data_IF_338152422361
#
_entry.id   IF_338152422361
#
_cell.length_a   1.000
_cell.length_b   1.000
_cell.length_c   1.000
_cell.angle_alpha   90.00
_cell.angle_beta   90.00
_cell.angle_gamma   90.00
#
_symmetry.space_group_name_H-M   'P 1'
#
loop_
_entity.id
_entity.type
_entity.pdbx_description
1 polymer ?
#
# COMPACT_ATOMS: atom_id res chain seq x y z
N UNK A 1 20.51 7.80 6.42
CA UNK A 1 20.61 6.45 6.53
C UNK A 1 19.16 5.57 5.77
N UNK A 2 17.77 6.31 5.45
CA UNK A 2 16.44 5.71 4.89
C UNK A 2 16.93 5.56 3.38
N UNK A 3 17.71 5.70 2.60
CA UNK A 3 18.18 5.52 1.43
C UNK A 3 19.45 4.34 1.78
N UNK A 4 19.86 3.61 2.56
CA UNK A 4 20.46 2.27 2.34
C UNK A 4 19.27 0.89 2.88
N UNK A 5 17.94 1.45 4.35
CA UNK A 5 17.41 0.07 4.55
C UNK A 5 16.45 -0.10 2.90
N UNK A 6 15.97 1.16 2.23
CA UNK A 6 15.34 0.74 0.97
C UNK A 6 16.33 0.18 -0.09
N UNK A 7 17.48 0.51 -0.17
CA UNK A 7 18.60 -0.29 -1.17
C UNK A 7 18.48 -1.68 -0.87
N UNK A 8 18.68 -2.15 0.45
CA UNK A 8 19.17 -3.78 1.16
C UNK A 8 17.93 -4.18 0.60
N UNK A 9 16.50 -4.07 0.81
CA UNK A 9 15.18 -5.23 0.96
C UNK A 9 15.11 -5.09 -0.90
N UNK A 10 15.33 -4.03 -1.39
CA UNK A 10 15.29 -4.18 -2.66
C UNK A 10 16.25 -4.94 -3.75
N UNK A 11 17.88 -5.15 -3.11
CA UNK A 11 18.60 -5.73 -3.59
C UNK A 11 18.40 -7.22 -3.62
N UNK A 12 17.81 -7.79 -2.21
CA UNK A 12 17.73 -8.71 -2.03
C UNK A 12 16.40 -9.38 -3.40
N UNK A 13 15.82 -8.82 -3.67
CA UNK A 13 14.58 -8.95 -4.24
C UNK A 13 14.86 -9.14 -5.43
N UNK A 14 16.05 -8.47 -6.35
CA UNK A 14 16.01 -8.67 -7.68
C UNK A 14 17.02 -9.66 -8.18
N UNK A 15 18.13 -10.60 -7.16
CA UNK A 15 18.47 -11.81 -7.76
C UNK A 15 18.10 -13.22 -8.05
N UNK A 16 16.55 -13.23 -7.71
CA UNK A 16 15.89 -14.79 -7.94
C UNK A 16 15.29 -14.31 -9.22
N UNK A 17 15.88 -15.36 -9.82
CA UNK A 17 15.51 -15.57 -11.34
C UNK A 17 14.33 -15.28 -11.93
N UNK A 18 13.50 -14.36 -12.47
CA UNK A 18 12.27 -14.47 -12.60
C UNK A 18 11.27 -15.77 -12.96
N UNK A 19 10.91 -16.60 -12.21
CA UNK A 19 10.21 -17.82 -12.21
C UNK A 19 9.66 -17.92 -13.26
N UNK A 20 9.80 -18.27 -14.78
CA UNK A 20 9.48 -18.58 -15.81
C UNK A 20 7.96 -18.34 -16.19
N UNK A 21 7.23 -17.19 -16.67
CA UNK A 21 6.41 -16.83 -16.92
C UNK A 21 6.42 -17.43 -18.63
N UNK A 22 5.95 -19.18 -18.47
CA UNK A 22 6.00 -19.73 -19.85
C UNK A 22 4.58 -19.13 -20.29
N UNK A 23 4.81 -18.42 -21.49
CA UNK A 23 3.62 -18.07 -22.89
C UNK A 23 2.79 -19.28 -22.64
N UNK A 24 1.54 -18.85 -23.37
CA UNK A 24 0.25 -19.49 -24.01
C UNK A 24 -0.05 -20.50 -24.32
N UNK A 25 -0.50 -21.64 -24.01
CA UNK A 25 -1.80 -22.49 -25.15
C UNK A 25 -0.97 -23.41 -25.70
N UNK A 26 -0.02 -24.19 -25.93
CA UNK A 26 0.60 -25.54 -26.25
C UNK A 26 0.27 -26.72 -25.51
N UNK A 27 -0.18 -28.20 -25.46
CA UNK A 27 -0.35 -29.20 -24.88
C UNK A 27 1.36 -28.66 -23.88
N UNK A 28 0.84 -28.68 -22.52
CA UNK A 28 2.03 -28.52 -21.84
C UNK A 28 2.88 -29.90 -21.81
N UNK A 29 4.06 -30.19 -22.45
CA UNK A 29 5.02 -30.81 -22.33
C UNK A 29 5.73 -31.10 -20.94
N UNK A 30 4.86 -32.11 -20.24
CA UNK A 30 4.92 -32.66 -18.82
C UNK A 30 6.20 -32.75 -18.82
N UNK A 31 7.30 -33.06 -20.14
CA UNK A 31 8.84 -33.68 -19.87
C UNK A 31 9.36 -32.68 -19.73
N UNK A 32 8.93 -31.04 -20.24
CA UNK A 32 9.78 -29.82 -19.58
C UNK A 32 9.61 -29.59 -18.22
N UNK A 33 9.44 -30.02 -17.07
CA UNK A 33 9.32 -29.38 -15.90
C UNK A 33 10.52 -30.16 -15.35
N UNK A 34 11.62 -29.21 -15.11
CA UNK A 34 12.63 -29.48 -14.17
C UNK A 34 12.41 -28.85 -13.04
N UNK A 35 13.17 -29.74 -11.87
CA UNK A 35 13.21 -29.44 -10.14
C UNK A 35 13.95 -28.36 -10.36
N UNK A 36 13.84 -27.01 -9.90
CA UNK A 36 15.06 -26.39 -9.81
C UNK A 36 15.19 -26.49 -8.57
N UNK A 37 16.36 -26.76 -7.78
CA UNK A 37 17.28 -27.04 -6.88
C UNK A 37 17.96 -25.68 -6.21
N UNK A 38 17.52 -25.59 -4.93
CA UNK A 38 18.27 -24.26 -4.62
C UNK A 38 19.26 -25.32 -3.04
N UNK A 39 20.19 -24.47 -3.48
CA UNK A 39 21.79 -24.77 -2.45
C UNK A 39 21.88 -24.35 -1.25
N UNK A 40 20.89 -23.34 -0.76
CA UNK A 40 20.44 -22.45 0.98
C UNK A 40 19.21 -22.62 1.21
N UNK A 41 19.10 -22.93 1.97
CA UNK A 41 18.12 -23.02 3.55
C UNK A 41 17.15 -21.94 3.45
N UNK A 42 17.94 -20.66 3.41
CA UNK A 42 17.43 -19.43 3.46
C UNK A 42 16.68 -19.11 2.52
N UNK A 43 17.26 -19.25 1.17
CA UNK A 43 16.85 -18.76 0.01
C UNK A 43 15.28 -19.93 -0.58
N UNK A 44 15.47 -20.78 0.37
CA UNK A 44 14.57 -21.76 0.29
C UNK A 44 13.58 -21.42 0.35
N UNK A 45 13.54 -21.01 2.21
CA UNK A 45 12.52 -20.30 3.05
C UNK A 45 12.36 -19.22 2.71
N UNK A 46 12.49 -17.90 2.10
CA UNK A 46 12.08 -17.02 1.34
C UNK A 46 11.03 -17.19 -0.06
N UNK A 47 11.39 -18.06 -0.76
CA UNK A 47 10.54 -18.63 -1.85
C UNK A 47 9.16 -19.46 -1.18
N UNK A 48 9.46 -20.39 -0.18
CA UNK A 48 8.43 -21.02 0.32
C UNK A 48 7.66 -19.63 0.59
N UNK A 49 7.78 -19.25 1.72
CA UNK A 49 7.02 -17.98 2.35
C UNK A 49 6.54 -17.50 1.60
N UNK A 50 6.67 -16.90 0.75
CA UNK A 50 6.49 -16.28 -0.63
C UNK A 50 5.04 -16.87 -1.30
N UNK A 51 5.10 -17.97 -1.54
CA UNK A 51 3.85 -18.65 -2.15
C UNK A 51 3.31 -19.79 -1.51
N UNK A 52 3.64 -20.15 0.16
CA UNK A 52 2.69 -20.89 1.20
C UNK A 52 3.13 -22.35 0.49
N UNK A 53 4.37 -22.84 0.30
CA UNK A 53 4.86 -24.13 -0.42
C UNK A 53 5.36 -24.88 0.46
N UNK A 54 4.96 -25.78 1.17
CA UNK A 54 6.85 -27.19 1.48
C UNK A 54 7.56 -26.87 1.49
N UNK A 55 8.62 -27.06 1.49
CA UNK A 55 10.50 -27.17 1.01
C UNK A 55 10.84 -29.00 1.24
N UNK A 56 11.30 -29.41 0.06
CA UNK A 56 11.32 -30.89 0.41
C UNK A 56 12.98 -30.39 0.64
N UNK A 57 13.91 -30.20 1.95
CA UNK A 57 15.35 -30.79 2.48
C UNK A 57 15.95 -31.55 1.59
N UNK A 58 16.83 -32.10 1.12
CA UNK A 58 17.56 -33.67 0.49
C UNK A 58 19.03 -32.90 0.73
N UNK A 59 19.15 -33.45 2.02
CA UNK A 59 20.32 -34.17 2.16
C UNK A 59 21.43 -35.27 1.71
N UNK A 60 21.99 -34.37 0.91
CA UNK A 60 22.58 -35.59 -0.22
C UNK A 60 23.99 -34.91 -0.98
N UNK A 61 25.44 -35.43 -0.56
CA UNK A 61 26.86 -35.33 -1.25
C UNK A 61 26.81 -34.78 -2.78
N UNK A 62 27.01 -33.66 -3.38
CA UNK A 62 26.91 -33.77 -4.69
C UNK A 62 27.76 -34.67 -5.78
N UNK A 63 27.63 -34.79 -6.73
CA UNK A 63 28.63 -35.68 -7.36
C UNK A 63 29.07 -37.22 -7.64
N UNK A 64 27.91 -37.50 -6.00
CA UNK A 64 28.08 -39.50 -5.71
C UNK A 64 27.24 -39.71 -6.50
N UNK A 65 27.39 -41.03 -7.04
CA UNK A 65 26.42 -42.14 -7.89
C UNK A 65 25.27 -42.20 -6.55
N UNK A 66 25.14 -42.41 -5.62
CA UNK A 66 24.03 -42.32 -4.64
C UNK A 66 22.91 -41.61 -5.20
N UNK A 67 23.58 -40.07 -5.09
CA UNK A 67 22.95 -38.49 -5.15
C UNK A 67 22.39 -38.76 -7.22
N UNK A 68 23.18 -39.08 -8.31
CA UNK A 68 22.76 -39.79 -9.42
C UNK A 68 21.58 -40.70 -9.40
N UNK A 69 21.65 -41.53 -8.74
CA UNK A 69 20.71 -43.01 -8.83
C UNK A 69 19.19 -42.14 -8.52
N UNK A 70 19.32 -41.42 -6.84
CA UNK A 70 18.23 -40.81 -6.39
C UNK A 70 17.54 -39.65 -7.39
N UNK A 71 18.26 -39.53 -8.08
CA UNK A 71 17.80 -38.22 -9.05
C UNK A 71 17.17 -38.67 -10.16
N UNK A 72 17.44 -39.96 -10.98
CA UNK A 72 17.09 -40.82 -11.32
C UNK A 72 15.78 -41.29 -11.24
N UNK A 73 15.77 -41.91 -10.54
CA UNK A 73 14.90 -42.72 -9.79
C UNK A 73 13.53 -42.08 -8.88
N UNK A 74 13.65 -41.35 -8.33
CA UNK A 74 13.38 -40.48 -7.11
C UNK A 74 12.20 -38.88 -7.88
N UNK A 75 13.17 -37.93 -8.45
CA UNK A 75 13.09 -36.52 -8.75
C UNK A 75 12.67 -36.47 -10.22
N UNK A 76 13.06 -37.18 -11.47
CA UNK A 76 13.02 -37.06 -12.68
C UNK A 76 12.07 -37.69 -12.76
N UNK A 77 11.33 -38.44 -12.29
CA UNK A 77 9.81 -38.90 -12.60
C UNK A 77 8.77 -37.77 -13.04
N UNK A 78 7.53 -38.17 -13.91
CA UNK A 78 6.63 -37.32 -13.79
C UNK A 78 5.71 -37.06 -12.64
N UNK A 79 5.77 -37.42 -11.72
CA UNK A 79 4.60 -37.45 -10.75
C UNK A 79 5.19 -36.94 -9.89
N UNK A 80 6.43 -36.55 -10.03
CA UNK A 80 7.64 -35.87 -9.02
C UNK A 80 7.47 -34.41 -9.67
N UNK A 81 7.57 -34.23 -10.89
CA UNK A 81 7.74 -33.16 -11.94
C UNK A 81 6.63 -32.88 -11.33
N UNK A 82 5.82 -32.92 -11.59
CA UNK A 82 3.99 -32.69 -11.69
C UNK A 82 3.82 -31.70 -10.61
N UNK A 83 4.34 -31.93 -9.14
CA UNK A 83 4.74 -31.46 -7.71
C UNK A 83 5.12 -30.60 -8.08
N UNK A 84 6.24 -30.18 -8.38
CA UNK A 84 7.32 -29.18 -8.48
C UNK A 84 7.43 -27.70 -8.59
N UNK A 85 6.25 -27.73 -9.03
CA UNK A 85 5.68 -26.08 -8.97
C UNK A 85 5.05 -25.35 -7.87
N UNK A 86 4.64 -26.48 -6.77
CA UNK A 86 3.85 -26.47 -5.79
C UNK A 86 4.89 -26.69 -4.27
N UNK A 87 6.04 -26.94 -4.42
CA UNK A 87 7.30 -27.30 -3.45
C UNK A 87 8.35 -26.53 -3.98
N UNK A 88 8.95 -26.43 -2.62
CA UNK A 88 10.26 -25.45 -2.98
C UNK A 88 11.72 -26.76 -2.65
N UNK A 89 12.26 -27.06 -3.28
CA UNK A 89 13.65 -28.38 -3.25
C UNK A 89 14.78 -27.36 -3.05
N UNK A 90 15.18 -28.17 -1.82
CA UNK A 90 16.63 -27.37 -1.27
C UNK A 90 17.42 -28.87 -1.47
N UNK A 91 18.18 -28.87 -1.65
CA UNK A 91 19.69 -29.84 -1.84
C UNK A 91 20.70 -28.71 -0.62
N UNK A 92 21.09 -29.68 0.31
CA UNK A 92 21.69 -29.40 1.41
C UNK A 92 23.26 -30.46 1.44
N UNK A 93 24.47 -29.73 1.33
CA UNK A 93 25.53 -30.55 1.45
C UNK A 93 26.19 -30.84 2.89
N UNK A 94 25.77 -31.97 3.41
CA UNK A 94 26.03 -31.91 4.73
C UNK A 94 27.52 -31.71 5.15
N UNK A 95 28.35 -31.57 4.41
CA UNK A 95 29.63 -31.47 4.87
C UNK A 95 29.96 -29.87 4.45
N UNK A 96 29.68 -29.23 3.67
CA UNK A 96 29.14 -27.65 3.76
C UNK A 96 28.33 -27.28 4.74
N UNK A 97 27.34 -28.01 5.40
CA UNK A 97 26.62 -27.10 6.45
C UNK A 97 25.82 -28.36 7.59
N UNK A 98 26.82 -28.99 8.02
CA UNK A 98 27.00 -29.99 9.45
C UNK A 98 25.71 -29.56 10.60
N UNK A 99 25.55 -27.90 10.60
CA UNK A 99 24.73 -27.40 11.62
C UNK A 99 23.74 -27.86 11.13
N UNK A 100 22.91 -27.68 9.89
CA UNK A 100 21.57 -28.24 9.25
C UNK A 100 21.45 -29.62 9.75
N UNK A 101 22.25 -30.43 9.55
CA UNK A 101 22.22 -31.96 9.67
C UNK A 101 22.26 -32.15 11.41
N UNK A 102 22.28 -31.54 11.96
CA UNK A 102 22.10 -31.52 13.24
C UNK A 102 21.07 -31.28 14.13
N UNK A 103 20.32 -29.94 13.16
CA UNK A 103 19.13 -29.43 13.68
C UNK A 103 18.10 -30.38 13.51
N UNK A 104 18.47 -30.75 12.32
CA UNK A 104 17.16 -32.04 11.54
C UNK A 104 16.83 -33.10 11.93
N UNK A 105 18.29 -33.70 13.08
CA UNK A 105 18.19 -35.09 13.14
C UNK A 105 18.58 -36.01 12.57
N UNK A 106 19.30 -35.71 11.25
CA UNK A 106 19.96 -36.27 10.10
C UNK A 106 20.53 -37.50 10.24
N UNK A 107 20.59 -39.07 10.89
CA UNK A 107 21.14 -39.74 10.93
C UNK A 107 21.84 -40.86 9.63
N UNK A 108 21.45 -41.00 8.60
CA UNK A 108 21.60 -40.96 7.50
C UNK A 108 21.52 -40.48 5.68
N UNK A 109 22.42 -40.51 5.38
CA UNK A 109 22.53 -39.87 4.02
C UNK A 109 22.84 -41.14 2.67
N UNK A 110 21.80 -40.58 1.52
CA UNK A 110 20.75 -39.14 1.87
C UNK A 110 19.62 -39.29 2.89
N UNK A 111 19.00 -38.17 2.67
CA UNK A 111 17.91 -37.98 3.88
C UNK A 111 17.34 -37.03 2.82
N UNK A 112 16.02 -37.51 3.42
CA UNK A 112 14.68 -36.35 3.05
C UNK A 112 14.05 -36.01 4.24
N UNK A 113 13.45 -34.53 4.18
CA UNK A 113 12.88 -33.75 5.45
C UNK A 113 12.15 -32.98 4.26
N UNK A 114 10.58 -32.92 5.08
CA UNK A 114 9.60 -31.92 4.44
C UNK A 114 9.10 -30.89 5.58
N UNK A 115 9.32 -29.91 5.28
CA UNK A 115 8.81 -28.79 6.05
C UNK A 115 8.46 -27.34 5.89
N UNK A 116 7.58 -26.69 6.47
CA UNK A 116 7.42 -25.73 6.16
C UNK A 116 7.85 -24.57 5.77
N UNK A 117 7.07 -23.48 5.43
CA UNK A 117 8.19 -21.61 5.05
C UNK A 117 8.66 -21.12 6.40
N UNK A 118 8.36 -21.72 7.60
CA UNK A 118 8.75 -21.43 8.91
C UNK A 118 10.35 -22.61 9.63
N UNK A 119 9.80 -23.39 8.77
CA UNK A 119 11.16 -24.75 8.98
C UNK A 119 10.64 -25.40 10.03
N UNK A 120 9.38 -25.67 10.22
CA UNK A 120 8.72 -26.68 11.43
C UNK A 120 8.61 -27.49 10.05
N UNK A 121 8.61 -28.94 10.74
CA UNK A 121 8.47 -30.32 10.42
C UNK A 121 7.21 -30.85 9.93
N UNK A 122 6.57 -31.35 8.52
CA UNK A 122 5.62 -31.42 8.42
C UNK A 122 5.32 -33.35 8.44
N UNK A 123 6.20 -34.21 7.92
CA UNK A 123 6.24 -35.48 7.85
C UNK A 123 7.54 -36.08 8.90
N UNK A 124 7.87 -37.10 9.14
CA UNK A 124 8.80 -37.75 9.59
C UNK A 124 9.99 -37.76 8.63
N UNK A 125 11.48 -38.53 9.01
CA UNK A 125 12.53 -38.20 8.10
C UNK A 125 12.48 -39.51 7.30
N UNK A 126 12.39 -39.33 5.94
CA UNK A 126 12.65 -40.09 5.25
C UNK A 126 14.20 -40.45 4.88
N UNK A 127 14.86 -41.98 5.82
CA UNK A 127 16.15 -42.13 6.08
C UNK A 127 16.57 -42.93 4.63
N UNK A 128 18.18 -42.95 4.00
CA UNK A 128 18.79 -43.43 2.45
C UNK A 128 17.29 -43.23 1.76
N UNK A 129 17.61 -44.04 0.73
CA UNK A 129 16.95 -43.72 -0.44
C UNK A 129 15.11 -43.72 -0.64
N UNK A 130 14.85 -42.55 -1.13
CA UNK A 130 13.10 -42.55 -1.19
C UNK A 130 12.86 -43.01 -2.64
N UNK A 131 11.79 -43.81 -2.89
CA UNK A 131 10.98 -43.97 -3.88
C UNK A 131 9.97 -42.82 -4.52
N UNK A 132 9.37 -42.63 -5.26
CA UNK A 132 9.00 -41.46 -5.87
C UNK A 132 7.86 -41.78 -5.52
N UNK A 133 7.25 -42.96 -5.09
CA UNK A 133 5.60 -43.08 -4.46
C UNK A 133 5.88 -42.52 -2.82
N UNK A 134 6.64 -42.74 -2.00
CA UNK A 134 6.71 -42.01 -0.95
C UNK A 134 6.69 -40.31 -0.63
N UNK A 135 7.94 -39.97 -1.95
CA UNK A 135 7.70 -38.32 -2.17
C UNK A 135 6.56 -38.03 -1.98
N UNK A 136 5.97 -38.46 -2.92
CA UNK A 136 4.41 -37.97 -3.54
C UNK A 136 3.45 -38.22 -2.39
N UNK A 137 3.57 -39.12 -2.03
CA UNK A 137 2.63 -39.50 -0.69
C UNK A 137 2.58 -38.35 0.11
N UNK A 138 3.94 -38.03 0.72
CA UNK A 138 4.24 -37.39 1.84
C UNK A 138 4.08 -35.78 1.25
N UNK A 139 4.84 -35.30 0.10
CA UNK A 139 3.79 -34.08 -0.63
C UNK A 139 2.54 -33.68 -0.47
N UNK A 140 2.04 -34.63 -0.78
CA UNK A 140 0.76 -34.69 -1.08
C UNK A 140 -0.62 -34.60 0.44
N UNK A 141 0.14 -34.97 1.22
CA UNK A 141 -0.04 -34.77 2.93
C UNK A 141 0.09 -33.91 3.34
N UNK A 142 1.27 -33.20 3.04
CA UNK A 142 1.53 -31.85 3.82
C UNK A 142 1.00 -30.54 2.62
N UNK A 143 0.46 -30.86 1.43
CA UNK A 143 -0.37 -30.07 0.63
C UNK A 143 -1.81 -30.23 1.57
N UNK A 144 -1.98 -31.39 2.00
CA UNK A 144 -3.36 -30.73 2.68
C UNK A 144 -3.55 -30.24 4.10
N UNK A 145 -2.10 -30.33 5.09
CA UNK A 145 -1.84 -29.88 5.96
C UNK A 145 -2.03 -27.78 5.67
N UNK A 146 -0.97 -28.01 4.33
CA UNK A 146 -0.78 -26.35 4.13
C UNK A 146 -0.71 -26.29 2.46
N UNK A 147 -2.04 -25.57 2.23
CA UNK A 147 -2.37 -25.60 0.35
C UNK A 147 -1.69 -24.77 0.34
N UNK A 148 -0.83 -24.71 -0.63
CA UNK A 148 0.17 -23.74 -1.83
C UNK A 148 -1.22 -22.80 -2.48
N UNK A 149 0.02 -21.73 -2.83
CA UNK A 149 -1.35 -20.53 -3.79
C UNK A 149 -1.49 -20.84 -4.86
N UNK A 150 -2.80 -20.82 -5.38
CA UNK A 150 -2.62 -21.55 -7.30
C UNK A 150 -1.93 -20.38 -7.47
N UNK A 151 -1.62 -20.50 -9.11
CA UNK A 151 -1.07 -20.15 -10.04
C UNK A 151 -1.52 -18.58 -10.30
N UNK A 152 -2.36 -18.57 -10.70
CA UNK A 152 -3.48 -17.26 -10.40
C UNK A 152 -3.13 -16.30 -9.56
N UNK A 153 -3.25 -16.72 -8.79
CA UNK A 153 -3.01 -15.76 -7.39
C UNK A 153 -1.60 -15.26 -7.26
N UNK A 154 -0.55 -16.07 -7.34
CA UNK A 154 0.97 -16.18 -8.01
C UNK A 154 1.07 -15.08 -8.56
N UNK A 155 0.96 -15.20 -9.62
CA UNK A 155 0.67 -14.50 -10.95
C UNK A 155 0.39 -12.71 -10.54
N UNK A 156 -0.78 -12.89 -9.37
CA UNK A 156 -1.51 -11.48 -9.56
C UNK A 156 -0.71 -10.68 -8.54
N UNK A 157 -0.17 -11.27 -7.14
CA UNK A 157 0.71 -11.22 -6.55
C UNK A 157 2.49 -10.40 -6.82
N UNK A 158 2.79 -11.21 -7.65
CA UNK A 158 4.25 -10.92 -8.49
C UNK A 158 3.89 -9.52 -9.49
N UNK A 159 2.78 -9.42 -9.80
CA UNK A 159 2.43 -8.28 -10.71
C UNK A 159 2.31 -7.04 -9.98
N UNK A 160 1.84 -7.57 -8.54
CA UNK A 160 0.88 -6.63 -7.69
C UNK A 160 2.61 -5.72 -7.24
N UNK A 161 3.71 -6.87 -7.15
CA UNK A 161 4.74 -6.24 -6.09
C UNK A 161 5.55 -5.72 -7.04
N UNK A 162 5.81 -5.80 -8.06
CA UNK A 162 6.48 -5.11 -9.51
C UNK A 162 5.68 -4.05 -9.61
N UNK A 163 4.57 -3.85 -9.78
CA UNK A 163 3.78 -2.16 -9.63
C UNK A 163 4.34 -1.59 -8.98
N UNK A 164 3.81 -2.02 -7.39
CA UNK A 164 4.74 -1.67 -6.02
C UNK A 164 6.06 -0.85 -6.30
N UNK A 165 6.95 -1.77 -6.94
CA UNK A 165 8.68 -1.17 -6.64
C UNK A 165 9.05 -0.25 -7.48
N UNK A 166 8.33 -0.60 -8.59
CA UNK A 166 8.04 0.69 -10.18
C UNK A 166 7.51 1.77 -9.86
N UNK A 167 6.38 2.11 -9.07
CA UNK A 167 5.93 3.18 -8.60
C UNK A 167 6.54 3.62 -7.38
N UNK A 168 6.91 3.33 -6.58
CA UNK A 168 8.14 3.89 -5.39
C UNK A 168 9.51 4.17 -5.76
N UNK A 169 10.01 3.50 -7.15
CA UNK A 169 11.17 4.36 -7.81
C UNK A 169 10.60 5.23 -8.51
N UNK A 170 9.35 5.74 -8.96
CA UNK A 170 8.88 6.80 -9.50
C UNK A 170 8.63 8.00 -8.56
N UNK A 171 7.99 7.73 -6.98
CA UNK A 171 7.69 8.25 -6.29
C UNK A 171 5.69 8.72 -5.99
N UNK A 172 5.55 7.24 -7.30
CA UNK A 172 3.92 7.68 -7.71
C UNK A 172 3.09 6.59 -6.46
N UNK A 173 3.10 7.42 -5.09
CA UNK A 173 2.71 6.84 -3.91
C UNK A 173 0.85 6.24 -4.35
N UNK A 174 0.36 6.72 -5.02
CA UNK A 174 -1.00 6.60 -5.29
C UNK A 174 -0.89 5.05 -6.64
N UNK A 175 -0.42 5.04 -6.87
CA UNK A 175 -0.30 3.56 -7.34
C UNK A 175 0.76 2.73 -6.87
N UNK A 176 1.59 2.99 -5.60
CA UNK A 176 2.49 2.20 -4.95
C UNK A 176 1.01 1.86 -4.13
N UNK A 177 0.44 2.53 -3.18
CA UNK A 177 -0.61 2.17 -1.92
C UNK A 177 -1.35 0.68 -3.07
N UNK A 178 -2.10 1.39 -3.97
CA UNK A 178 -3.56 0.72 -5.14
C UNK A 178 -2.64 -0.54 -5.04
N UNK A 179 -1.62 -0.87 -5.18
CA UNK A 179 -0.81 -2.31 -6.01
C UNK A 179 -0.72 -2.55 -4.22
N UNK A 180 -0.15 -2.23 -3.42
CA UNK A 180 -0.27 -3.00 -1.92
C UNK A 180 -1.71 -3.42 -1.41
N UNK A 181 -2.91 -2.51 -1.51
CA UNK A 181 -3.94 -3.23 -1.33
C UNK A 181 -4.43 -3.90 -1.98
N UNK A 182 -4.11 -4.57 -3.26
CA UNK A 182 -4.32 -5.73 -4.28
C UNK A 182 -3.54 -7.13 -3.41
N UNK A 183 -1.94 -6.91 -2.61
CA UNK A 183 -1.98 -8.15 -2.16
C UNK A 183 -2.66 -8.13 -0.82
N UNK A 184 -3.24 -7.05 0.05
CA UNK A 184 -3.54 -7.55 1.37
C UNK A 184 -5.23 -8.38 1.11
N UNK A 185 -5.37 -8.67 -0.31
CA UNK A 185 -6.80 -9.50 -0.49
C UNK A 185 -6.33 -11.00 -0.61
N UNK A 186 -5.24 -11.15 -0.78
CA UNK A 186 -4.44 -12.71 -0.45
C UNK A 186 -4.15 -12.81 0.73
N UNK A 187 -4.58 -14.35 1.39
CA UNK A 187 -4.01 -15.06 2.77
C UNK A 187 -3.13 -14.15 3.77
N UNK A 188 -2.88 -13.90 4.88
CA UNK A 188 -2.33 -12.92 5.84
C UNK A 188 -1.14 -13.44 6.12
N UNK A 189 -1.27 -15.03 5.92
CA UNK A 189 -0.09 -16.00 6.58
C UNK A 189 0.92 -15.86 5.69
N UNK A 190 0.94 -14.89 4.16
CA UNK A 190 2.05 -14.69 2.98
C UNK A 190 3.05 -13.93 3.22
N UNK A 191 4.56 -13.96 2.92
CA UNK A 191 5.70 -13.31 2.81
C UNK A 191 4.83 -11.99 2.31
N UNK A 192 4.15 -11.61 1.46
CA UNK A 192 3.72 -10.46 0.38
C UNK A 192 2.89 -9.92 1.55
N UNK A 193 2.22 -10.27 2.45
CA UNK A 193 1.00 -9.62 3.65
C UNK A 193 2.13 -8.63 4.23
N UNK A 194 3.02 -9.67 4.92
CA UNK A 194 3.78 -8.95 5.84
C UNK A 194 4.33 -7.81 5.30
N UNK A 195 5.64 -8.08 3.95
CA UNK A 195 6.13 -7.05 3.22
C UNK A 195 5.10 -5.94 3.05
N UNK A 196 4.13 -6.27 2.52
CA UNK A 196 2.85 -5.13 2.22
C UNK A 196 2.39 -3.92 3.56
N UNK A 197 2.61 -4.94 4.65
CA UNK A 197 2.52 -3.81 5.35
C UNK A 197 3.66 -2.97 6.16
N UNK A 198 4.82 -3.75 6.25
CA UNK A 198 6.36 -2.89 5.99
C UNK A 198 6.14 -1.81 5.16
N UNK A 199 5.87 -2.20 3.86
CA UNK A 199 6.20 -1.26 2.49
C UNK A 199 5.16 0.15 2.83
N UNK A 200 4.17 -0.49 3.36
CA UNK A 200 2.79 1.01 3.63
C UNK A 200 3.24 1.74 5.08
N UNK A 201 3.99 0.99 6.04
CA UNK A 201 4.75 1.87 6.80
C UNK A 201 5.44 2.67 6.59
N UNK A 202 6.54 2.28 5.61
CA UNK A 202 7.78 3.33 5.40
C UNK A 202 6.38 4.46 4.39
N UNK A 203 5.84 4.14 3.47
CA UNK A 203 4.98 4.94 2.88
C UNK A 203 4.38 6.38 4.24
N UNK A 204 3.63 5.95 5.12
CA UNK A 204 3.31 6.58 5.94
C UNK A 204 4.06 7.45 6.21
N UNK A 205 5.14 6.85 6.93
CA UNK A 205 6.20 7.60 7.58
C UNK A 205 6.59 8.94 6.59
N UNK A 206 6.51 8.60 5.27
CA UNK A 206 7.71 9.92 4.10
C UNK A 206 6.05 10.62 4.56
N UNK A 207 4.56 9.98 4.37
CA UNK A 207 3.35 10.85 3.90
C UNK A 207 3.29 11.71 5.46
N UNK A 208 3.30 11.27 6.43
CA UNK A 208 3.67 12.51 8.02
C UNK A 208 4.41 13.25 7.24
N UNK A 209 5.81 12.82 7.38
CA UNK A 209 6.48 13.89 7.38
C UNK A 209 6.34 15.28 6.36
N UNK A 210 5.99 15.03 5.10
CA UNK A 210 5.25 15.57 3.82
C UNK A 210 4.09 16.73 4.57
N UNK A 211 4.00 15.95 5.28
CA UNK A 211 2.17 16.91 6.12
C UNK A 211 2.66 17.60 7.38
N UNK A 212 3.71 17.19 7.83
CA UNK A 212 4.37 17.65 8.87
C UNK A 212 4.76 19.52 8.07
N UNK A 213 5.73 19.23 6.97
CA UNK A 213 6.16 20.29 6.25
C UNK A 213 5.36 21.43 5.74
N UNK A 214 3.89 20.76 5.56
CA UNK A 214 3.04 21.28 5.31
C UNK A 214 2.29 22.15 5.96
N UNK A 215 2.46 21.53 7.55
CA UNK A 215 1.40 21.97 8.56
C UNK A 215 2.25 23.44 8.91
N UNK A 216 2.99 23.45 8.99
CA UNK A 216 4.54 24.59 9.09
C UNK A 216 4.79 25.61 8.10
N UNK A 217 4.00 25.16 6.48
CA UNK A 217 3.95 25.71 5.52
C UNK A 217 2.51 26.91 5.71
N UNK A 218 1.93 26.28 6.49
CA UNK A 218 0.26 26.73 6.97
C UNK A 218 0.43 28.05 7.36
N UNK A 219 0.97 28.69 8.05
CA UNK A 219 1.09 29.06 9.60
C UNK A 219 1.98 30.47 8.48
N UNK A 220 2.83 30.56 7.54
CA UNK A 220 3.31 31.35 6.89
C UNK A 220 3.05 31.47 5.78
N UNK A 221 2.68 30.38 4.67
CA UNK A 221 1.77 30.70 3.31
C UNK A 221 0.82 29.71 2.99
N UNK A 222 -0.52 30.35 3.65
CA UNK A 222 -1.50 29.16 3.85
C UNK A 222 -2.07 29.32 2.21
N UNK A 223 -2.05 29.98 1.33
CA UNK A 223 -2.71 29.34 0.33
C UNK A 223 -2.32 28.51 -0.74
N UNK A 224 -0.47 28.32 -0.86
CA UNK A 224 0.68 27.53 -1.04
C UNK A 224 0.34 26.29 -0.53
N UNK A 225 0.56 25.93 0.91
CA UNK A 225 0.07 24.64 1.71
C UNK A 225 -1.30 24.49 1.50
N UNK A 226 -2.43 24.80 1.42
CA UNK A 226 -3.32 24.57 0.29
C UNK A 226 -3.30 23.67 -0.76
N UNK A 227 -2.69 24.15 -1.75
CA UNK A 227 -2.38 23.52 -2.79
C UNK A 227 -1.88 22.48 -3.11
N UNK A 228 -0.56 22.68 -1.92
CA UNK A 228 0.21 21.12 -1.85
C UNK A 228 -0.61 20.13 -0.91
N UNK A 229 -1.42 20.45 0.48
CA UNK A 229 -2.32 19.47 0.91
C UNK A 229 -3.39 18.70 -0.01
N UNK A 230 -3.77 19.46 -1.45
CA UNK A 230 -4.27 18.87 -2.03
C UNK A 230 -3.88 17.63 -2.92
N UNK A 231 -2.12 17.67 -2.91
CA UNK A 231 -1.72 16.65 -3.37
C UNK A 231 -1.14 15.80 -3.07
N UNK A 232 -0.90 15.76 -0.92
CA UNK A 232 -0.94 14.99 -0.49
C UNK A 232 -2.06 13.92 -0.17
N UNK A 233 -3.37 14.33 -0.21
CA UNK A 233 -4.66 14.07 -0.52
C UNK A 233 -4.83 13.00 -1.18
N UNK A 234 -4.75 13.39 -2.55
CA UNK A 234 -4.16 12.73 -3.86
C UNK A 234 -3.27 11.49 -3.93
N UNK A 235 -2.19 11.70 -3.47
CA UNK A 235 -0.85 10.90 -3.46
C UNK A 235 -1.38 9.51 -2.54
N UNK A 236 -1.55 9.80 -1.23
CA UNK A 236 -1.75 8.82 -0.06
C UNK A 236 -3.14 8.40 0.60
N UNK A 237 -3.74 8.58 -0.42
CA UNK A 237 -5.35 8.04 -0.58
C UNK A 237 -5.92 6.94 0.25
N UNK A 238 -6.67 7.17 1.45
CA UNK A 238 -6.85 6.48 2.35
C UNK A 238 -5.69 6.16 3.60
N UNK A 239 -4.89 6.80 4.04
CA UNK A 239 -3.53 6.72 4.46
C UNK A 239 -4.23 8.04 5.63
N UNK A 240 -3.54 7.86 6.82
CA UNK A 240 -3.44 8.31 8.10
C UNK A 240 -3.55 9.85 7.47
N UNK A 241 -2.19 10.35 6.60
CA UNK A 241 -1.45 11.79 6.57
C UNK A 241 -2.80 12.35 5.56
N UNK A 242 -3.25 12.11 4.79
CA UNK A 242 -4.43 11.69 3.50
C UNK A 242 -5.54 12.46 4.36
N UNK A 243 -6.27 12.23 5.34
CA UNK A 243 -7.36 12.70 6.08
C UNK A 243 -6.82 14.02 6.97
N UNK A 244 -5.33 13.88 7.42
CA UNK A 244 -5.27 15.10 8.38
C UNK A 244 -4.87 16.09 7.19
N UNK A 245 -4.59 15.86 5.96
CA UNK A 245 -4.63 16.93 5.49
C UNK A 245 -5.90 17.51 5.08
N UNK A 246 -6.23 16.84 4.62
CA UNK A 246 -8.00 17.00 4.44
C UNK A 246 -8.57 17.75 5.14
N UNK A 247 -8.39 17.40 6.51
CA UNK A 247 -9.08 18.37 7.39
C UNK A 247 -8.00 19.93 7.67
N UNK A 248 -6.97 19.83 7.55
CA UNK A 248 -6.17 20.92 7.43
C UNK A 248 -6.92 21.61 6.37
N UNK A 249 -6.66 21.64 4.89
CA UNK A 249 -7.64 22.19 3.75
C UNK A 249 -8.35 22.54 4.07
N UNK A 250 -9.37 22.04 5.03
CA UNK A 250 -10.64 22.25 4.99
C UNK A 250 -11.00 23.51 6.19
N UNK A 251 -9.86 23.79 7.43
CA UNK A 251 -9.67 24.81 8.21
C UNK A 251 -9.43 25.94 7.53
N UNK A 252 -8.22 25.74 6.34
CA UNK A 252 -7.56 27.05 5.89
C UNK A 252 -8.94 27.45 5.04
N UNK A 253 -9.53 26.17 4.39
CA UNK A 253 -11.11 27.10 3.39
C UNK A 253 -11.84 28.02 4.28
N UNK A 254 -12.20 27.55 5.80
CA UNK A 254 -13.11 28.27 6.49
C UNK A 254 -12.64 29.74 6.94
N UNK A 255 -11.21 29.32 7.34
CA UNK A 255 -10.70 30.85 7.65
C UNK A 255 -10.45 32.09 6.78
N UNK A 256 -10.28 31.45 5.46
CA UNK A 256 -10.21 32.33 4.05
C UNK A 256 -11.63 33.06 3.64
N UNK A 257 -12.54 31.99 3.88
CA UNK A 257 -14.46 32.53 4.20
C UNK A 257 -14.32 33.64 5.17
N UNK A 258 -14.10 33.75 6.10
CA UNK A 258 -14.54 34.36 7.65
C UNK A 258 -13.40 35.61 6.86
N UNK A 259 -12.35 35.35 6.43
CA UNK A 259 -11.97 36.87 6.13
C UNK A 259 -12.11 37.73 5.14
N UNK A 260 -12.56 36.74 4.11
CA UNK A 260 -13.59 37.40 2.87
C UNK A 260 -15.26 37.62 3.07
N UNK A 261 -15.29 36.83 4.51
CA UNK A 261 -16.86 37.82 5.07
C UNK A 261 -17.08 38.81 6.02
N UNK A 262 -15.46 38.88 6.69
CA UNK A 262 -15.21 40.53 7.34
C UNK A 262 -14.84 41.71 5.89
N UNK A 263 -15.47 41.29 5.13
CA UNK A 263 -15.87 42.78 4.13
C UNK A 263 -16.78 43.24 4.49
N UNK A 264 -16.70 44.45 5.66
CA UNK A 264 -17.61 44.95 6.11
C UNK A 264 -18.92 44.83 5.57
N UNK A 265 -19.70 44.59 5.75
CA UNK A 265 -21.25 44.21 5.36
C UNK A 265 -21.60 45.52 4.29
N UNK A 266 -21.81 44.99 3.08
CA UNK A 266 -21.89 45.91 1.68
C UNK A 266 -22.92 46.46 1.95
N UNK A 267 -22.88 47.88 2.36
CA UNK A 267 -23.88 49.21 2.96
C UNK A 267 -24.24 48.95 1.57
N UNK A 268 -25.75 48.59 1.69
CA UNK A 268 -25.98 49.04 0.08
C UNK A 268 -27.68 50.53 0.65
N UNK A 269 -27.98 50.47 -0.47
CA UNK A 269 -28.64 51.97 -0.43
C UNK A 269 -30.03 51.19 0.12
N UNK A 270 -30.50 50.08 -0.15
CA UNK A 270 -31.55 49.30 0.41
C UNK A 270 -31.26 48.87 2.10
N UNK A 271 -30.12 48.72 2.68
CA UNK A 271 -30.11 48.76 3.69
C UNK A 271 -29.85 49.79 5.20
N UNK A 272 -29.69 50.74 4.36
CA UNK A 272 -29.64 52.19 4.94
C UNK A 272 -31.14 52.82 4.65
N UNK A 273 -31.52 52.69 3.83
CA UNK A 273 -32.95 52.71 3.70
C UNK A 273 -33.98 52.32 4.61
N UNK A 274 -34.24 50.97 4.61
CA UNK A 274 -34.58 49.98 5.82
C UNK A 274 -34.54 50.60 7.32
N UNK A 275 -32.80 50.73 7.90
CA UNK A 275 -32.55 51.11 9.22
C UNK A 275 -33.03 52.52 9.35
N UNK A 276 -33.39 53.72 8.02
CA UNK A 276 -34.22 54.82 8.26
C UNK A 276 -35.53 54.62 8.31
N UNK A 277 -36.37 54.02 8.10
CA UNK A 277 -37.37 53.98 7.86
C UNK A 277 -37.99 52.97 9.56
N UNK A 278 -37.21 51.78 9.91
CA UNK A 278 -37.16 51.43 11.41
C UNK A 278 -37.08 52.47 12.35
N UNK A 279 -35.92 53.42 12.08
CA UNK A 279 -35.58 54.15 13.15
C UNK A 279 -37.01 55.07 13.50
N UNK A 280 -37.68 56.05 12.47
CA UNK A 280 -38.86 56.31 11.75
C UNK A 280 -40.07 55.88 12.67
N UNK A 281 -40.19 55.05 12.43
CA UNK A 281 -41.58 53.83 13.00
C UNK A 281 -41.28 53.67 14.48
N UNK A 282 -40.25 53.78 15.22
CA UNK A 282 -39.22 54.01 16.63
C UNK A 282 -39.89 55.16 17.23
N UNK A 283 -39.83 56.08 16.35
CA UNK A 283 -40.22 57.42 16.85
C UNK A 283 -38.39 58.65 16.88
N UNK A 284 -37.41 57.80 16.29
CA UNK A 284 -36.37 58.42 16.72
C UNK A 284 -35.78 59.38 15.33
N UNK A 285 -36.80 60.32 15.33
CA UNK A 285 -37.22 61.31 13.99
C UNK A 285 -35.70 62.03 13.48
N UNK A 286 -34.76 61.95 14.15
CA UNK A 286 -33.45 62.99 13.81
C UNK A 286 -32.84 62.10 13.47
N UNK A 287 -32.01 60.58 14.58
CA UNK A 287 -31.63 59.57 13.73
C UNK A 287 -32.03 58.88 12.35
N UNK A 288 -33.49 58.59 11.89
CA UNK A 288 -33.34 58.71 11.11
C UNK A 288 -33.49 59.81 9.21
N UNK A 289 -33.64 61.19 10.22
CA UNK A 289 -33.02 61.46 8.61
C UNK A 289 -31.65 61.83 8.67
N UNK A 290 -30.58 61.65 9.66
CA UNK A 290 -29.13 61.60 9.17
C UNK A 290 -28.96 60.04 8.19
N UNK A 291 -29.91 59.21 8.74
CA UNK A 291 -29.71 58.00 7.99
C UNK A 291 -30.19 58.14 6.65
N UNK A 292 -31.07 58.82 6.21
CA UNK A 292 -31.61 59.03 5.21
C UNK A 292 -30.45 60.32 3.93
N UNK A 293 -30.17 61.50 4.63
CA UNK A 293 -29.18 62.28 4.20
C UNK A 293 -27.77 61.35 4.03
N UNK A 294 -27.22 60.22 4.74
CA UNK A 294 -26.36 59.34 4.49
C UNK A 294 -26.50 58.40 3.37
N UNK A 295 -27.47 58.09 3.28
CA UNK A 295 -28.27 57.62 1.93
C UNK A 295 -28.02 58.28 0.71
N UNK A 296 -28.69 59.35 0.48
CA UNK A 296 -28.65 60.07 -0.37
C UNK A 296 -27.32 60.39 -1.07
N UNK A 297 -26.24 60.76 0.00
CA UNK A 297 -25.36 61.18 -0.28
C UNK A 297 -24.36 59.97 -0.71
N UNK A 298 -24.37 59.02 -0.52
CA UNK A 298 -23.33 57.81 -0.70
C UNK A 298 -24.29 57.02 -2.09
N UNK A 299 -25.35 57.16 -1.98
CA UNK A 299 -26.25 56.66 -3.39
C UNK A 299 -27.35 57.67 -4.43
N UNK A 300 -26.75 58.63 -4.55
CA UNK A 300 -27.65 60.11 -5.52
C UNK A 300 -27.97 59.36 -6.20
N UNK A 301 -27.70 58.28 -7.13
CA UNK A 301 -28.72 57.67 -8.62
C UNK A 301 -29.35 56.52 -8.09
N UNK A 302 -29.54 55.99 -7.13
CA UNK A 302 -30.56 54.74 -6.58
C UNK A 302 -31.39 55.20 -6.70
N UNK A 303 -32.98 54.08 -7.07
CA UNK A 303 -34.17 54.54 -6.67
C UNK A 303 -34.24 54.52 -5.01
N UNK A 304 -33.79 54.56 -4.11
CA UNK A 304 -34.39 54.48 -2.35
C UNK A 304 -33.95 55.82 -2.22
N UNK A 305 -32.60 56.55 -2.86
CA UNK A 305 -32.38 57.98 -2.66
C UNK A 305 -33.59 59.13 -3.01
N UNK A 306 -34.13 58.86 -4.30
CA UNK A 306 -35.33 59.47 -4.39
C UNK A 306 -36.28 59.08 -3.63
N UNK A 307 -36.84 58.23 -3.54
CA UNK A 307 -38.07 58.09 -2.11
C UNK A 307 -37.56 58.50 -0.96
N UNK A 308 -36.06 58.73 -0.19
CA UNK A 308 -35.38 59.19 0.62
C UNK A 308 -35.51 60.27 0.59
N UNK A 309 -35.30 61.24 -0.55
CA UNK A 309 -35.62 62.38 -0.62
C UNK A 309 -37.24 63.35 0.05
N UNK A 310 -38.00 62.48 -0.29
CA UNK A 310 -39.64 62.85 -0.56
C UNK A 310 -39.89 62.54 1.11
N UNK A 311 -39.48 61.91 2.04
CA UNK A 311 -39.09 61.36 3.42
C UNK A 311 -38.73 62.35 3.84
N UNK A 312 -37.42 62.50 3.68
CA UNK A 312 -36.46 63.70 4.01
C UNK A 312 -37.56 64.59 4.84
N UNK A 313 -38.03 65.34 3.13
CA UNK A 313 -38.53 66.67 3.13
C UNK A 313 -40.83 66.50 3.62
N UNK A 314 -40.53 65.59 4.22
CA UNK A 314 -42.13 65.44 4.64
C UNK A 314 -41.42 64.99 6.55
N UNK A 315 -40.36 64.97 6.83
CA UNK A 315 -39.89 64.90 7.93
C UNK A 315 -39.45 66.39 8.86
N UNK A 316 -39.27 67.12 7.86
CA UNK A 316 -38.97 68.67 7.87
C UNK A 316 -39.87 68.99 7.82
N UNK A 317 -41.65 68.70 7.02
CA UNK A 317 -42.69 69.86 7.16
C UNK A 317 -43.21 69.40 8.29
N UNK A 318 -42.77 68.57 9.07
CA UNK A 318 -44.13 68.02 9.97
C UNK A 318 -43.16 68.39 11.10
#
# INVERSE_FOLDING_TARGET
MLRNIIALAVLLCLALPAYGASRRGGKKDIDNYHITWLHSLDNGMIVAAKYLRPIVLHFCPDGTKVAFNEDASTFDTRQIKVLAPNVVFVRIQPDVEPELEKKYDVKEIPSLILIDEKGKRLSKNIEGHCAWEDLEKIIKAAHRKRKPLKKKSIQRLDRAWALYERAIKKKEYRKAVKALSTVKTVSRKTWFHEQADKALEVIDKIAEKQYADLEELSKTEPEKARKQLSEVEKSFVGRPAAKKAKELRGKLLKEKKIKAGEKEPKVTARSLFKEALDLREAGEVEKAKAKLRELIEKFPKDPFAGEARRILEELEKG
#
